data_IF_529971232480
#
_entry.id   IF_529971232480
#
_cell.length_a   1.000
_cell.length_b   1.000
_cell.length_c   1.000
_cell.angle_alpha   90.00
_cell.angle_beta   90.00
_cell.angle_gamma   90.00
#
_symmetry.space_group_name_H-M   'P 1'
#
loop_
_entity.id
_entity.type
_entity.pdbx_description
1 polymer ?
#
# COMPACT_ATOMS: atom_id res chain seq x y z
N UNK A 1 19.42 15.65 15.25
CA UNK A 1 20.26 15.76 13.73
C UNK A 1 18.76 17.24 12.84
N UNK A 2 18.92 18.00 12.99
CA UNK A 2 18.09 19.33 12.14
C UNK A 2 18.51 18.71 10.89
N UNK A 3 17.53 18.37 9.33
CA UNK A 3 18.22 18.08 8.34
C UNK A 3 17.45 19.27 8.26
N UNK A 4 18.33 20.37 7.83
CA UNK A 4 18.14 21.72 6.99
C UNK A 4 17.69 21.31 5.80
N UNK A 5 16.36 21.25 5.31
CA UNK A 5 16.19 21.54 3.77
C UNK A 5 16.79 22.88 2.98
N UNK A 6 17.71 22.61 2.24
CA UNK A 6 17.97 23.41 1.97
C UNK A 6 16.98 24.34 0.96
N UNK A 7 17.03 25.68 0.62
CA UNK A 7 15.64 26.45 -0.65
C UNK A 7 15.47 25.81 -1.55
N UNK A 8 15.80 24.87 -1.56
CA UNK A 8 15.75 24.14 -3.65
C UNK A 8 13.85 24.00 -4.01
N UNK A 9 13.08 24.86 -3.41
CA UNK A 9 11.71 24.93 -3.74
C UNK A 9 10.89 23.36 -3.53
N UNK A 10 11.67 22.43 -2.70
CA UNK A 10 11.05 21.03 -2.73
C UNK A 10 10.20 21.71 -1.40
N UNK A 11 9.13 21.51 -1.52
CA UNK A 11 8.13 21.34 -0.21
C UNK A 11 8.20 19.78 -0.06
N UNK A 12 8.94 19.05 0.82
CA UNK A 12 8.73 17.73 1.27
C UNK A 12 7.14 17.36 1.81
N UNK A 13 6.33 16.94 1.19
CA UNK A 13 5.09 16.14 1.45
C UNK A 13 5.61 15.76 2.58
N UNK A 14 5.07 16.44 4.03
CA UNK A 14 4.67 15.74 5.05
C UNK A 14 3.39 15.29 5.11
N UNK A 15 3.45 13.39 5.44
CA UNK A 15 2.65 12.94 5.54
C UNK A 15 2.08 12.92 6.47
N UNK A 16 0.85 13.40 6.80
CA UNK A 16 -0.07 13.71 7.88
C UNK A 16 -0.19 12.21 9.45
N UNK A 17 0.88 11.20 8.77
CA UNK A 17 0.65 9.70 9.35
C UNK A 17 2.34 9.49 9.47
N UNK A 18 3.13 9.62 8.74
CA UNK A 18 4.40 10.51 9.19
C UNK A 18 4.44 11.16 10.82
N UNK A 19 4.44 10.74 11.82
CA UNK A 19 4.15 11.76 12.70
C UNK A 19 4.88 13.23 12.16
N UNK A 20 4.01 14.04 11.78
CA UNK A 20 4.58 15.70 11.84
C UNK A 20 5.43 15.94 12.50
N UNK A 21 6.56 16.74 12.01
CA UNK A 21 8.26 17.05 12.35
C UNK A 21 7.71 17.85 14.00
N UNK A 22 6.89 18.40 13.92
CA UNK A 22 6.36 18.68 15.54
C UNK A 22 6.12 17.85 16.57
N UNK A 23 5.27 16.73 15.86
CA UNK A 23 4.86 15.56 17.20
C UNK A 23 5.81 14.79 17.19
N UNK A 24 7.10 14.50 15.94
CA UNK A 24 8.22 13.81 16.45
C UNK A 24 8.95 14.43 17.34
N UNK A 25 9.06 15.90 17.10
CA UNK A 25 10.34 16.61 17.97
C UNK A 25 8.95 16.80 19.82
N UNK A 26 7.92 17.04 19.64
CA UNK A 26 7.06 16.41 20.93
C UNK A 26 7.32 15.43 21.58
N UNK A 27 7.83 13.84 20.46
CA UNK A 27 7.77 12.65 21.51
C UNK A 27 9.38 12.68 21.93
N UNK A 28 10.18 13.71 21.44
CA UNK A 28 11.33 13.73 22.47
C UNK A 28 11.33 14.84 23.87
N UNK A 29 10.33 15.38 23.27
CA UNK A 29 10.12 16.48 24.77
C UNK A 29 8.89 15.71 25.46
N UNK A 30 8.32 14.42 25.08
CA UNK A 30 7.17 13.88 25.67
C UNK A 30 8.52 13.08 26.64
N UNK A 31 9.24 12.37 26.13
CA UNK A 31 9.81 11.48 26.42
C UNK A 31 11.09 12.36 28.03
N UNK A 32 11.46 13.58 27.55
CA UNK A 32 11.52 14.14 28.70
C UNK A 32 10.84 14.86 30.01
N UNK A 33 9.49 15.00 29.73
CA UNK A 33 8.77 15.10 30.36
C UNK A 33 8.19 14.03 31.04
N UNK A 34 8.04 12.65 30.42
CA UNK A 34 7.76 11.63 31.56
C UNK A 34 8.94 11.40 32.52
N UNK A 35 10.00 11.80 32.39
CA UNK A 35 11.16 11.91 33.28
C UNK A 35 10.66 13.30 34.62
N UNK A 36 9.90 14.10 34.03
CA UNK A 36 9.47 15.16 35.16
C UNK A 36 7.74 15.08 35.11
N UNK A 37 7.62 13.87 35.51
CA UNK A 37 5.79 13.88 35.83
C UNK A 37 4.74 14.65 35.23
N UNK A 38 4.93 15.25 34.41
CA UNK A 38 3.65 16.14 33.51
C UNK A 38 3.09 15.46 32.43
N UNK A 39 3.14 14.09 31.99
CA UNK A 39 2.81 13.20 31.10
C UNK A 39 1.31 12.25 30.39
N UNK A 40 0.39 13.49 31.80
CA UNK A 40 -0.56 13.02 31.21
C UNK A 40 -1.57 13.43 29.85
N UNK A 41 -1.49 14.44 29.56
CA UNK A 41 -2.44 14.82 28.41
C UNK A 41 -1.36 15.24 27.31
N UNK A 42 -0.15 15.15 27.33
CA UNK A 42 -0.34 15.31 25.62
C UNK A 42 -0.36 13.46 24.91
N UNK A 43 -0.50 12.50 26.06
CA UNK A 43 -0.71 11.25 25.69
C UNK A 43 -1.82 11.39 25.31
N UNK A 44 -2.63 11.64 26.04
CA UNK A 44 -4.28 11.64 25.46
C UNK A 44 -4.83 12.44 24.53
N UNK A 45 -4.10 13.14 24.06
CA UNK A 45 -4.26 13.54 22.52
C UNK A 45 -4.15 13.05 21.37
N UNK A 46 -2.48 12.36 21.61
CA UNK A 46 -2.42 11.40 20.63
C UNK A 46 -2.83 10.20 20.43
N UNK A 47 -3.77 9.35 22.03
CA UNK A 47 -4.66 8.20 22.09
C UNK A 47 -5.45 8.20 21.54
N UNK A 48 -6.66 9.95 21.53
CA UNK A 48 -7.66 10.23 21.35
C UNK A 48 -7.79 10.32 19.80
N UNK A 49 -6.49 11.12 19.04
CA UNK A 49 -6.66 10.72 17.60
C UNK A 49 -6.37 9.33 16.81
N UNK A 50 -5.62 8.82 17.59
CA UNK A 50 -5.61 7.13 16.71
C UNK A 50 -7.00 6.16 16.96
N UNK A 51 -7.30 6.43 18.52
CA UNK A 51 -8.63 6.11 18.68
C UNK A 51 -9.86 6.59 18.05
N UNK A 52 -9.66 7.93 17.78
CA UNK A 52 -10.63 8.59 16.90
C UNK A 52 -10.44 8.00 15.31
N UNK A 53 -9.47 7.79 15.10
CA UNK A 53 -9.35 7.02 13.51
C UNK A 53 -9.51 5.78 13.66
N UNK A 54 -9.82 4.83 14.69
CA UNK A 54 -10.16 4.02 14.69
C UNK A 54 -11.82 3.72 15.36
N UNK A 55 -12.44 4.76 15.56
CA UNK A 55 -13.59 4.97 16.45
C UNK A 55 -14.43 5.73 15.34
N UNK A 56 -13.89 6.59 14.57
CA UNK A 56 -14.98 7.59 14.31
C UNK A 56 -15.52 6.97 12.77
N UNK A 57 -16.72 6.77 12.11
CA UNK A 57 -17.48 6.33 10.59
C UNK A 57 -17.54 5.46 10.92
N UNK A 58 -19.08 5.02 11.44
CA UNK A 58 -19.65 4.04 10.60
C UNK A 58 -19.82 4.84 9.67
N UNK A 59 -19.23 4.14 8.33
CA UNK A 59 -19.81 4.70 7.24
C UNK A 59 -20.94 3.45 7.35
N UNK A 60 -21.99 4.76 6.81
CA UNK A 60 -23.00 4.31 6.43
C UNK A 60 -23.23 2.99 5.10
N UNK A 61 -22.74 1.87 5.09
CA UNK A 61 -22.65 0.92 3.83
C UNK A 61 -23.94 1.07 2.69
N UNK A 62 -24.04 1.44 2.23
CA UNK A 62 -25.09 1.26 1.05
C UNK A 62 -24.70 -0.63 0.39
N UNK A 63 -25.30 -1.15 1.31
CA UNK A 63 -25.79 -2.37 1.41
C UNK A 63 -24.33 -3.28 1.64
N UNK A 64 -24.12 -4.41 1.38
CA UNK A 64 -22.94 -5.63 0.84
C UNK A 64 -23.01 -5.05 -0.35
N UNK A 65 -21.39 -4.84 -0.96
CA UNK A 65 -20.73 -4.83 -2.24
C UNK A 65 -21.06 -6.22 -3.14
N UNK A 66 -21.27 -6.01 -4.18
CA UNK A 66 -21.62 -6.95 -5.47
C UNK A 66 -20.84 -8.40 -4.84
N UNK A 67 -20.98 -9.69 -5.06
CA UNK A 67 -20.42 -10.54 -4.68
C UNK A 67 -18.77 -10.96 -5.55
N UNK A 68 -17.84 -11.22 -5.14
CA UNK A 68 -16.92 -11.22 -5.95
C UNK A 68 -15.81 -12.93 -5.39
N UNK A 69 -16.60 -14.08 -5.61
CA UNK A 69 -15.92 -15.09 -4.84
C UNK A 69 -14.81 -15.54 -5.28
N UNK A 70 -13.46 -16.16 -4.77
CA UNK A 70 -12.12 -16.95 -5.41
C UNK A 70 -12.53 -18.19 -4.99
N UNK A 71 -11.44 -18.88 -5.88
CA UNK A 71 -11.24 -20.19 -5.37
C UNK A 71 -10.25 -19.92 -4.72
N UNK A 72 -9.76 -21.05 -3.70
CA UNK A 72 -8.98 -21.01 -2.54
C UNK A 72 -8.01 -21.12 -3.64
N UNK A 73 -6.42 -20.27 -3.29
CA UNK A 73 -4.98 -20.34 -4.22
C UNK A 73 -4.61 -21.46 -3.94
N UNK A 74 -3.84 -22.53 -4.81
CA UNK A 74 -2.86 -23.74 -4.35
C UNK A 74 -1.71 -23.18 -4.42
N UNK A 75 -1.06 -21.93 -4.92
CA UNK A 75 -0.12 -21.15 -4.98
C UNK A 75 0.48 -21.09 -3.46
N UNK A 76 1.86 -22.02 -3.62
CA UNK A 76 2.93 -21.09 -2.21
C UNK A 76 2.76 -20.86 -1.48
N UNK A 77 2.35 -20.12 -0.68
CA UNK A 77 2.73 -18.73 0.38
C UNK A 77 1.07 -17.83 -0.11
N UNK A 78 0.20 -18.46 -0.61
CA UNK A 78 -0.63 -17.77 -0.92
C UNK A 78 -1.89 -17.69 0.18
N UNK A 79 -1.92 -18.33 1.22
CA UNK A 79 -2.46 -18.31 2.50
C UNK A 79 -1.66 -18.49 3.47
N UNK A 80 -2.10 -17.29 4.85
CA UNK A 80 -1.38 -17.51 5.91
C UNK A 80 -2.43 -17.83 7.04
N UNK A 81 -2.21 -18.46 7.90
CA UNK A 81 -3.19 -18.89 9.24
C UNK A 81 -3.41 -17.55 10.36
N UNK A 82 -2.71 -16.93 9.81
CA UNK A 82 -3.01 -15.82 11.11
C UNK A 82 -4.27 -15.24 10.99
N UNK A 83 -4.72 -14.90 12.23
CA UNK A 83 -6.13 -13.92 12.55
C UNK A 83 -6.68 -12.92 11.27
N UNK A 84 -7.29 -13.12 10.61
CA UNK A 84 -8.20 -12.06 9.52
C UNK A 84 -8.20 -10.90 10.47
N UNK A 85 -8.24 -9.76 9.81
CA UNK A 85 -8.10 -8.23 10.34
C UNK A 85 -9.49 -8.09 9.96
N UNK A 86 -10.57 -7.63 10.93
CA UNK A 86 -11.78 -7.78 10.43
C UNK A 86 -12.15 -6.12 9.61
N UNK A 87 -13.51 -6.85 8.96
CA UNK A 87 -13.79 -5.79 8.05
C UNK A 87 -13.73 -4.01 8.03
N UNK A 88 -14.83 -3.78 9.26
CA UNK A 88 -14.33 -2.93 9.37
C UNK A 88 -13.15 -2.04 9.43
N UNK A 89 -12.18 -2.76 10.44
CA UNK A 89 -10.83 -1.98 10.70
C UNK A 89 -9.66 -1.61 9.27
N UNK A 90 -9.86 -2.82 8.68
CA UNK A 90 -9.17 -2.63 7.07
C UNK A 90 -10.23 -1.21 5.68
N UNK A 91 -11.80 -1.16 6.13
CA UNK A 91 -12.75 -0.29 5.12
C UNK A 91 -12.56 0.93 6.22
N UNK A 92 -12.08 0.94 7.47
CA UNK A 92 -11.53 2.66 8.18
C UNK A 92 -10.33 3.18 8.65
N UNK A 93 -9.16 2.26 8.31
CA UNK A 93 -7.84 2.97 8.89
C UNK A 93 -7.53 2.42 7.39
N UNK A 94 -7.38 3.42 6.13
CA UNK A 94 -6.65 3.32 4.77
C UNK A 94 -5.33 4.17 4.86
N UNK A 95 -4.52 3.84 3.74
CA UNK A 95 -3.50 5.36 3.03
C UNK A 95 -4.09 5.15 1.66
N UNK A 96 -4.61 6.16 1.58
CA UNK A 96 -4.72 6.48 -0.32
C UNK A 96 -5.04 8.46 -0.25
N UNK A 97 -3.89 8.78 -0.61
CA UNK A 97 -3.59 9.84 -0.22
C UNK A 97 -4.44 10.68 -1.17
N UNK A 98 -5.02 10.38 -2.54
CA UNK A 98 -5.53 10.77 -3.51
C UNK A 98 -7.35 11.35 -3.04
N UNK A 99 -7.33 10.76 -1.59
CA UNK A 99 -8.62 10.94 -0.89
C UNK A 99 -8.83 12.11 0.51
N UNK A 100 -6.99 11.76 0.86
CA UNK A 100 -6.95 12.71 2.07
C UNK A 100 -5.57 11.85 3.01
N UNK A 101 -4.87 12.22 3.42
CA UNK A 101 -3.68 12.00 4.04
C UNK A 101 -4.31 11.43 5.80
N UNK A 102 -5.53 11.35 6.26
CA UNK A 102 -5.66 10.88 7.29
C UNK A 102 -6.26 9.34 7.02
N UNK A 103 -5.94 8.62 8.28
CA UNK A 103 -6.16 7.30 8.01
C UNK A 103 -8.01 6.90 7.66
N UNK A 104 -8.57 7.84 7.94
CA UNK A 104 -10.07 7.82 7.91
C UNK A 104 -10.64 8.55 6.68
N UNK A 105 -9.56 9.80 5.76
CA UNK A 105 -9.92 10.06 4.94
C UNK A 105 -10.61 9.30 4.03
N UNK A 106 -9.58 8.62 3.40
CA UNK A 106 -10.10 7.77 2.31
C UNK A 106 -11.67 7.07 2.55
N UNK A 107 -12.17 6.37 3.51
CA UNK A 107 -13.67 6.14 4.01
C UNK A 107 -14.43 7.17 3.86
N UNK A 108 -13.90 8.66 4.33
CA UNK A 108 -15.05 9.39 4.44
C UNK A 108 -15.12 10.24 3.13
N UNK A 109 -14.04 9.98 2.43
CA UNK A 109 -13.62 10.84 0.68
C UNK A 109 -14.12 10.01 -0.46
N UNK A 110 -13.79 8.72 -0.36
CA UNK A 110 -13.99 7.67 -1.65
C UNK A 110 -14.87 7.21 -2.16
N UNK A 111 -16.54 8.01 -1.82
CA UNK A 111 -17.78 7.51 -1.94
C UNK A 111 -17.78 8.43 -3.92
N UNK A 112 -17.01 9.53 -3.46
CA UNK A 112 -16.66 10.20 -5.02
C UNK A 112 -16.56 9.46 -6.27
N UNK A 113 -15.51 8.58 -5.82
CA UNK A 113 -14.65 7.58 -7.42
C UNK A 113 -15.81 6.55 -7.99
N UNK A 114 -15.79 6.61 -9.14
CA UNK A 114 -16.43 6.47 -10.10
C UNK A 114 -15.91 5.15 -10.80
N UNK A 115 -16.55 3.85 -10.34
CA UNK A 115 -16.15 2.70 -10.46
C UNK A 115 -16.22 2.23 -12.09
N UNK A 116 -17.00 2.41 -12.36
CA UNK A 116 -17.67 2.02 -13.25
C UNK A 116 -18.54 3.31 -14.79
N UNK A 117 -18.38 3.28 -15.83
CA UNK A 117 -16.98 2.23 -16.71
C UNK A 117 -15.87 2.59 -15.97
N UNK A 118 -15.02 1.49 -16.38
CA UNK A 118 -13.43 1.07 -16.27
C UNK A 118 -13.16 0.33 -16.79
N UNK A 119 -11.47 1.06 -17.41
CA UNK A 119 -10.71 0.99 -18.54
C UNK A 119 -9.06 0.40 -17.76
N UNK A 120 -8.03 -0.12 -17.83
CA UNK A 120 -6.28 -0.30 -17.81
C UNK A 120 -6.04 -0.81 -19.19
N UNK A 121 -5.26 0.58 -19.65
CA UNK A 121 -4.16 0.48 -20.44
C UNK A 121 -3.08 -0.27 -19.87
N UNK A 122 -2.74 -1.18 -21.26
CA UNK A 122 -1.55 -1.78 -21.37
C UNK A 122 -0.80 -1.47 -22.34
N UNK A 123 0.54 -0.86 -22.25
CA UNK A 123 1.28 -0.30 -23.13
C UNK A 123 2.49 -0.32 -23.28
N UNK A 124 3.89 0.19 -23.99
CA UNK A 124 5.02 0.02 -23.90
C UNK A 124 5.55 -1.16 -24.36
N UNK A 125 6.95 -1.73 -23.60
CA UNK A 125 7.61 -2.41 -24.64
C UNK A 125 6.89 -3.98 -24.54
N UNK A 126 5.92 -4.28 -24.91
CA UNK A 126 4.62 -5.33 -25.55
C UNK A 126 4.31 -5.72 -26.37
N UNK A 127 4.24 -6.81 -27.20
CA UNK A 127 3.70 -6.91 -28.52
C UNK A 127 2.21 -6.33 -28.81
N UNK A 128 1.46 -6.77 -27.56
CA UNK A 128 0.05 -6.72 -27.84
C UNK A 128 -0.87 -5.80 -26.67
N UNK A 129 -0.34 -4.42 -26.80
CA UNK A 129 -0.32 -3.23 -26.34
C UNK A 129 -2.41 -3.00 -26.46
N UNK A 130 -2.75 -3.04 -25.12
CA UNK A 130 -4.63 -3.31 -25.26
C UNK A 130 -5.68 -2.15 -24.58
N UNK A 131 -5.88 -1.90 -24.68
CA UNK A 131 -7.21 -1.58 -23.69
C UNK A 131 -8.49 -1.92 -23.52
N UNK A 132 -8.04 -2.84 -21.77
CA UNK A 132 -9.00 -3.73 -20.74
C UNK A 132 -10.24 -3.11 -20.57
N UNK A 133 -11.05 -2.99 -20.36
CA UNK A 133 -12.20 -3.16 -19.57
C UNK A 133 -12.46 -3.84 -18.15
N UNK A 134 -13.02 -2.88 -17.30
CA UNK A 134 -12.77 -4.23 -15.78
C UNK A 134 -13.28 -5.79 -16.31
N UNK A 135 -14.35 -5.81 -17.30
CA UNK A 135 -14.89 -6.92 -17.65
C UNK A 135 -14.07 -7.64 -18.16
N UNK A 136 -13.30 -7.15 -19.08
CA UNK A 136 -12.57 -8.38 -19.66
C UNK A 136 -11.24 -8.72 -18.79
N UNK A 137 -10.83 -7.80 -17.77
CA UNK A 137 -9.77 -8.32 -17.11
C UNK A 137 -10.21 -9.36 -16.02
N UNK A 138 -11.79 -9.52 -15.49
CA UNK A 138 -12.24 -10.19 -14.54
C UNK A 138 -12.39 -11.34 -15.60
N UNK A 139 -12.64 -11.80 -16.97
CA UNK A 139 -12.69 -12.99 -17.54
C UNK A 139 -11.62 -13.44 -17.85
N UNK A 140 -10.20 -12.93 -17.65
CA UNK A 140 -9.09 -13.08 -17.89
C UNK A 140 -8.61 -14.43 -17.89
N UNK A 141 -9.09 -14.78 -16.31
CA UNK A 141 -8.74 -15.36 -15.59
C UNK A 141 -9.77 -16.13 -14.37
N UNK A 142 -9.72 -16.98 -14.01
CA UNK A 142 -10.40 -17.74 -12.53
C UNK A 142 -9.89 -16.63 -11.27
N UNK A 143 -10.67 -15.96 -10.94
CA UNK A 143 -11.11 -15.52 -9.59
C UNK A 143 -10.19 -16.38 -8.61
N UNK A 144 -8.76 -15.92 -8.00
CA UNK A 144 -8.33 -16.73 -6.62
C UNK A 144 -8.71 -15.69 -5.52
N UNK A 145 -9.23 -16.71 -4.14
CA UNK A 145 -8.70 -15.96 -2.65
C UNK A 145 -7.66 -15.96 -1.92
N UNK A 146 -6.96 -14.83 -1.67
CA UNK A 146 -5.63 -15.07 -1.17
C UNK A 146 -5.62 -14.77 0.20
N UNK A 147 -4.82 -15.36 1.21
CA UNK A 147 -4.86 -14.75 2.14
C UNK A 147 -3.51 -13.82 2.98
N UNK A 148 -3.39 -12.80 2.62
CA UNK A 148 -2.04 -12.25 2.72
C UNK A 148 -1.83 -11.05 3.82
N UNK A 149 -0.33 -11.01 4.67
CA UNK A 149 -0.04 -9.97 5.54
C UNK A 149 0.20 -8.97 4.17
N UNK A 150 -0.01 -8.15 4.77
CA UNK A 150 -0.09 -6.48 4.86
C UNK A 150 0.87 -6.16 5.58
N UNK A 151 2.21 -5.32 5.21
CA UNK A 151 2.92 -4.52 6.49
C UNK A 151 3.27 -3.17 5.99
N UNK A 152 2.67 -1.55 6.09
CA UNK A 152 2.91 -0.64 6.21
C UNK A 152 4.47 -0.04 6.36
N UNK A 153 4.97 0.68 5.72
CA UNK A 153 6.13 1.31 6.23
C UNK A 153 6.42 2.08 7.88
N UNK A 154 5.20 2.60 7.95
CA UNK A 154 4.57 2.89 9.41
C UNK A 154 4.78 2.21 10.60
N UNK A 155 5.36 0.64 10.27
CA UNK A 155 4.96 0.17 11.42
C UNK A 155 3.56 -0.46 11.88
N UNK A 156 2.82 -0.46 11.01
CA UNK A 156 1.69 -1.43 11.43
C UNK A 156 1.47 -2.17 10.64
N UNK A 157 0.41 -3.16 10.50
CA UNK A 157 -0.23 -4.58 9.60
C UNK A 157 -1.23 -4.96 9.61
N UNK A 158 -1.60 -5.41 8.65
CA UNK A 158 -2.91 -6.38 8.67
C UNK A 158 -2.82 -7.55 7.67
N UNK A 159 -3.97 -8.81 8.22
CA UNK A 159 -4.02 -9.98 7.29
C UNK A 159 -5.06 -9.93 6.53
N UNK A 160 -5.18 -9.59 5.41
CA UNK A 160 -6.60 -9.41 3.99
C UNK A 160 -7.01 -10.57 3.35
N UNK A 161 -7.78 -11.05 3.16
CA UNK A 161 -8.08 -12.26 2.27
C UNK A 161 -8.75 -11.47 1.19
N UNK A 162 -7.77 -11.09 -0.12
CA UNK A 162 -7.79 -10.67 -1.15
C UNK A 162 -8.52 -11.82 -2.38
N UNK A 163 -8.89 -11.09 -3.09
CA UNK A 163 -10.09 -11.91 -4.97
C UNK A 163 -9.21 -11.31 -5.77
N UNK A 164 -8.83 -11.99 -6.57
CA UNK A 164 -7.70 -11.82 -8.05
C UNK A 164 -6.85 -12.92 -8.25
N UNK A 165 -6.26 -12.75 -9.15
CA UNK A 165 -5.22 -13.62 -9.91
C UNK A 165 -3.79 -13.27 -10.22
N UNK A 166 -3.20 -14.20 -10.25
CA UNK A 166 -1.39 -13.48 -10.50
C UNK A 166 -1.54 -12.69 -11.61
N UNK A 167 -0.23 -11.61 -11.17
CA UNK A 167 -0.33 -10.85 -12.37
C UNK A 167 0.54 -11.03 -13.44
N UNK A 168 1.17 -12.14 -13.29
CA UNK A 168 1.93 -13.00 -14.29
C UNK A 168 0.96 -13.32 -15.46
N UNK A 169 -0.56 -13.52 -15.43
CA UNK A 169 -1.13 -13.88 -16.15
C UNK A 169 -1.63 -12.92 -17.00
N UNK A 170 -1.90 -11.83 -16.77
CA UNK A 170 -1.96 -10.53 -17.39
C UNK A 170 -0.50 -10.55 -18.42
N UNK A 171 0.41 -10.54 -17.64
CA UNK A 171 2.00 -10.19 -18.69
C UNK A 171 1.95 -11.54 -19.42
N UNK A 172 1.82 -12.84 -19.70
CA UNK A 172 1.50 -13.72 -20.43
C UNK A 172 0.94 -13.26 -21.59
N UNK A 173 -0.44 -13.05 -21.35
CA UNK A 173 -1.54 -12.60 -22.02
C UNK A 173 -0.96 -11.05 -23.53
N UNK A 174 -0.26 -10.25 -22.77
CA UNK A 174 0.30 -8.84 -23.96
C UNK A 174 1.73 -9.23 -24.04
N UNK A 175 2.48 -10.36 -23.61
CA UNK A 175 3.06 -10.59 -24.56
C UNK A 175 4.50 -9.33 -24.49
N UNK A 176 5.75 -9.55 -23.17
CA UNK A 176 5.96 -8.64 -23.09
C UNK A 176 7.60 -8.89 -23.76
N UNK A 177 8.09 -7.69 -24.96
CA UNK A 177 9.27 -7.72 -25.46
C UNK A 177 10.59 -8.08 -24.48
N UNK A 178 11.44 -8.79 -24.93
CA UNK A 178 12.42 -9.46 -24.28
C UNK A 178 13.66 -8.33 -23.83
N UNK A 179 13.17 -6.98 -23.94
CA UNK A 179 14.20 -6.13 -23.35
C UNK A 179 13.10 -5.70 -21.88
N UNK A 180 12.15 -5.77 -22.07
CA UNK A 180 11.47 -5.23 -21.14
C UNK A 180 11.45 -5.74 -19.27
N UNK A 181 11.77 -5.10 -18.83
CA UNK A 181 12.79 -5.62 -17.69
C UNK A 181 12.25 -4.85 -16.01
N UNK A 182 11.09 -3.86 -15.82
CA UNK A 182 9.96 -3.23 -14.94
C UNK A 182 8.74 -2.62 -15.85
N UNK A 183 7.91 -2.88 -15.02
CA UNK A 183 6.50 -2.55 -14.95
C UNK A 183 6.41 -1.28 -14.03
N UNK A 184 5.51 -0.14 -14.95
CA UNK A 184 5.20 0.90 -14.16
C UNK A 184 3.52 1.15 -13.99
N UNK A 185 3.05 1.16 -13.03
CA UNK A 185 1.63 1.11 -12.69
C UNK A 185 0.86 2.75 -12.45
N UNK A 186 0.11 3.04 -12.84
CA UNK A 186 -0.45 4.24 -12.90
C UNK A 186 -1.35 4.45 -12.32
N UNK A 187 -1.94 5.16 -10.96
CA UNK A 187 -3.38 5.14 -10.23
C UNK A 187 -4.19 6.24 -11.21
N UNK A 188 -5.47 6.63 -11.17
CA UNK A 188 -5.79 7.79 -11.28
C UNK A 188 -5.81 8.51 -10.82
N UNK A 189 -6.04 9.68 -11.43
CA UNK A 189 -5.58 11.09 -10.76
C UNK A 189 -6.55 12.43 -12.01
N UNK A 190 -7.80 12.03 -10.86
CA UNK A 190 -9.14 12.92 -11.14
C UNK A 190 -9.60 13.86 -10.60
N UNK A 191 -8.97 15.17 -10.04
CA UNK A 191 -9.42 15.64 -9.01
C UNK A 191 -10.83 15.91 -8.87
N UNK A 192 -11.66 15.46 -9.75
CA UNK A 192 -13.45 15.82 -9.77
C UNK A 192 -14.30 15.04 -8.73
N UNK A 193 -13.02 13.86 -9.04
CA UNK A 193 -13.60 12.60 -8.20
C UNK A 193 -12.29 11.67 -7.13
N UNK A 194 -11.40 12.18 -7.19
CA UNK A 194 -10.37 12.54 -5.99
C UNK A 194 -9.83 13.48 -5.23
N UNK A 195 -10.39 14.16 -4.37
CA UNK A 195 -10.24 15.34 -4.03
C UNK A 195 -8.91 16.16 -3.48
N UNK A 196 -7.88 15.18 -3.53
CA UNK A 196 -6.77 15.58 -2.76
C UNK A 196 -5.24 15.63 -3.97
N UNK A 197 -5.83 14.98 -5.44
CA UNK A 197 -5.13 15.11 -6.73
C UNK A 197 -4.77 16.60 -6.55
N UNK A 198 -3.92 16.98 -6.77
CA UNK A 198 -3.27 18.10 -7.17
C UNK A 198 -3.13 18.56 -5.82
N UNK A 199 -2.82 18.23 -4.76
CA UNK A 199 -2.39 18.49 -3.65
C UNK A 199 -0.60 18.73 -3.51
N UNK A 200 -0.12 19.45 -2.66
CA UNK A 200 1.37 18.98 -2.58
C UNK A 200 1.97 18.12 -1.73
N UNK A 201 1.39 17.05 -1.32
CA UNK A 201 1.82 16.03 -0.60
C UNK A 201 2.51 15.43 -1.69
N UNK A 202 2.49 14.70 -2.90
CA UNK A 202 2.66 14.02 -4.01
C UNK A 202 2.60 14.67 -5.28
N UNK A 203 3.94 13.90 -6.44
CA UNK A 203 3.87 14.19 -7.58
C UNK A 203 2.16 13.15 -8.27
N UNK A 204 1.49 13.92 -9.16
CA UNK A 204 0.66 13.08 -9.30
C UNK A 204 0.34 13.13 -10.95
N UNK A 205 -0.17 11.92 -11.71
CA UNK A 205 -0.40 10.60 -11.08
C UNK A 205 0.22 10.63 -9.98
N UNK A 206 0.18 8.94 -8.65
CA UNK A 206 0.50 8.35 -8.18
C UNK A 206 0.83 7.08 -9.03
N UNK A 207 2.63 6.89 -8.63
CA UNK A 207 3.06 6.08 -10.03
C UNK A 207 4.13 4.91 -9.08
N UNK A 208 3.66 3.69 -9.27
CA UNK A 208 4.36 2.73 -8.63
C UNK A 208 5.36 1.72 -9.74
N UNK A 209 6.06 0.94 -9.16
CA UNK A 209 6.63 0.20 -10.18
C UNK A 209 7.27 -1.20 -9.55
N UNK A 210 7.46 -2.06 -10.16
CA UNK A 210 8.50 -3.78 -10.24
C UNK A 210 9.23 -4.18 -11.19
N UNK A 211 9.87 -4.75 -10.50
CA UNK A 211 11.40 -5.46 -11.58
C UNK A 211 9.97 -6.60 -12.32
N UNK A 212 10.58 -6.97 -13.51
CA UNK A 212 9.95 -8.20 -14.22
C UNK A 212 9.91 -9.08 -13.54
N UNK A 213 10.99 -9.44 -12.92
CA UNK A 213 10.56 -11.10 -12.29
C UNK A 213 9.69 -10.74 -11.02
N UNK A 214 9.91 -9.71 -10.43
CA UNK A 214 8.74 -9.22 -8.86
C UNK A 214 7.61 -9.42 -9.73
N UNK A 215 7.10 -8.64 -10.81
CA UNK A 215 5.50 -9.23 -11.27
C UNK A 215 5.45 -10.24 -11.82
N UNK A 216 6.13 -11.14 -11.98
CA UNK A 216 5.89 -12.45 -12.44
C UNK A 216 5.93 -13.21 -11.65
N UNK A 217 6.06 -13.45 -10.21
CA UNK A 217 6.56 -14.21 -8.87
C UNK A 217 4.49 -14.11 -8.81
N UNK A 218 4.54 -15.31 -8.65
CA UNK A 218 2.95 -16.20 -8.15
C UNK A 218 2.18 -15.00 -7.45
N UNK A 219 2.89 -14.44 -6.19
CA UNK A 219 2.51 -13.81 -5.33
C UNK A 219 2.30 -12.57 -5.51
N UNK A 220 2.78 -12.32 -6.71
CA UNK A 220 1.99 -10.66 -7.27
C UNK A 220 0.68 -10.72 -7.80
N UNK A 221 -0.28 -10.07 -7.26
CA UNK A 221 -1.67 -10.42 -7.61
C UNK A 221 -2.31 -8.96 -7.82
N UNK A 222 -2.98 -9.04 -9.19
CA UNK A 222 -4.03 -8.24 -9.88
C UNK A 222 -5.34 -8.29 -9.01
N UNK A 223 -5.40 -7.42 -8.76
CA UNK A 223 -6.85 -7.82 -7.32
C UNK A 223 -7.93 -6.90 -7.76
N UNK A 224 -9.49 -7.53 -7.60
CA UNK A 224 -10.22 -6.87 -7.88
C UNK A 224 -11.39 -6.90 -6.80
N UNK A 225 -10.94 -7.90 -5.57
CA UNK A 225 -11.59 -8.25 -4.38
C UNK A 225 -11.04 -8.30 -2.95
N UNK A 226 -12.21 -7.95 -2.09
CA UNK A 226 -12.10 -8.67 -0.53
C UNK A 226 -12.62 -9.01 -0.05
N UNK A 227 -12.27 -10.07 0.96
CA UNK A 227 -13.61 -10.54 1.86
C UNK A 227 -14.80 -11.47 0.98
N UNK A 228 -14.67 -12.00 -0.02
CA UNK A 228 -15.51 -12.07 -0.78
C UNK A 228 -16.64 -11.27 -1.85
N UNK A 229 -15.89 -9.45 -1.65
CA UNK A 229 -16.91 -8.77 -2.31
C UNK A 229 -16.25 -8.07 -3.21
N UNK A 230 -16.36 -7.23 -4.54
CA UNK A 230 -15.59 -6.42 -4.61
C UNK A 230 -14.72 -5.47 -3.90
N UNK A 231 -13.77 -5.06 -4.09
CA UNK A 231 -12.95 -3.63 -3.84
C UNK A 231 -13.87 -2.25 -3.36
N UNK A 232 -14.02 -2.16 -1.96
CA UNK A 232 -14.67 -0.64 -1.69
C UNK A 232 -13.61 0.03 -2.04
N UNK A 233 -13.95 1.44 -2.69
CA UNK A 233 -13.21 2.25 -3.34
C UNK A 233 -12.20 2.84 -2.50
N UNK A 234 -12.19 3.00 -0.88
CA UNK A 234 -11.11 3.59 -0.25
C UNK A 234 -10.16 2.19 -0.07
N UNK A 235 -10.25 0.86 -0.66
CA UNK A 235 -9.30 0.08 -0.56
C UNK A 235 -9.02 0.42 -1.87
N UNK A 236 -9.32 0.73 -2.80
CA UNK A 236 -8.25 1.12 -4.23
C UNK A 236 -8.82 0.33 -5.83
N UNK A 237 -10.19 0.18 -5.20
CA UNK A 237 -11.11 0.26 -6.23
C UNK A 237 -10.89 1.03 -7.59
N UNK A 238 -11.17 -0.22 -9.10
CA UNK A 238 -11.87 -1.20 -9.00
C UNK A 238 -11.11 -2.20 -8.76
N UNK A 239 -9.75 -2.17 -9.41
CA UNK A 239 -8.50 -2.71 -9.85
C UNK A 239 -7.44 -2.33 -8.82
N UNK A 240 -6.60 -3.14 -8.21
CA UNK A 240 -4.96 -2.60 -8.05
C UNK A 240 -4.34 -3.84 -7.85
N UNK A 241 -2.85 -3.01 -7.37
CA UNK A 241 -1.89 -4.48 -7.49
C UNK A 241 -1.65 -4.44 -5.50
N UNK A 242 -1.00 -6.34 -5.31
CA UNK A 242 -1.16 -6.42 -4.21
C UNK A 242 0.16 -6.94 -3.89
N UNK A 243 0.80 -6.67 -3.61
CA UNK A 243 2.40 -7.27 -3.78
C UNK A 243 2.93 -7.47 -1.58
N UNK A 244 2.72 -9.09 -1.63
CA UNK A 244 2.81 -8.86 0.22
C UNK A 244 4.00 -9.02 0.95
N UNK A 245 5.13 -8.99 0.11
CA UNK A 245 6.15 -9.39 0.79
C UNK A 245 7.51 -7.49 0.91
N UNK A 246 6.15 -6.61 0.08
CA UNK A 246 6.62 -5.53 -0.15
C UNK A 246 6.02 -4.17 1.19
N UNK A 247 6.42 -2.84 1.21
CA UNK A 247 5.40 -2.41 2.34
C UNK A 247 4.40 -1.74 1.17
N UNK A 248 3.09 -1.56 1.81
CA UNK A 248 2.04 -1.29 1.03
C UNK A 248 1.79 -0.31 0.39
N UNK A 249 2.71 0.57 0.49
CA UNK A 249 2.48 2.01 -0.83
C UNK A 249 2.95 1.11 -2.30
N UNK A 250 4.00 -0.06 -2.11
CA UNK A 250 4.11 -0.44 -3.79
C UNK A 250 3.18 -0.91 -4.11
N UNK A 251 1.85 -1.07 -3.49
CA UNK A 251 0.42 -1.79 -4.12
C UNK A 251 -0.38 -0.95 -4.73
N UNK A 252 -0.12 -0.33 -5.72
CA UNK A 252 -0.98 0.51 -6.87
C UNK A 252 -2.25 0.49 -6.74
N UNK A 253 -2.84 1.63 -6.33
CA UNK A 253 -4.24 1.52 -6.37
C UNK A 253 -5.41 1.76 -7.28
N UNK A 254 -6.27 1.49 -7.77
CA UNK A 254 -7.04 2.68 -8.89
C UNK A 254 -6.16 2.63 -9.90
N UNK A 255 -5.59 1.48 -10.41
CA UNK A 255 -5.05 1.50 -11.76
C UNK A 255 -5.92 1.43 -12.72
N UNK A 256 -4.89 2.90 -13.89
CA UNK A 256 -5.93 2.88 -15.13
C UNK A 256 -4.44 2.75 -15.96
N UNK A 257 -3.19 2.88 -16.08
CA UNK A 257 -1.99 2.03 -16.74
C UNK A 257 -0.88 1.28 -16.20
N UNK A 258 -0.73 0.44 -17.53
CA UNK A 258 0.70 -0.41 -16.74
C UNK A 258 1.74 -0.52 -17.78
N UNK A 259 2.61 0.19 -18.01
CA UNK A 259 3.37 0.26 -18.98
C UNK A 259 4.66 -0.82 -18.38
N UNK A 260 5.23 -1.10 -19.63
CA UNK A 260 6.11 -2.11 -19.52
C UNK A 260 7.53 -1.27 -19.89
N UNK A 261 8.74 -1.19 -19.55
CA UNK A 261 9.86 -0.40 -20.26
C UNK A 261 11.29 -1.06 -19.62
N UNK A 262 12.48 -0.48 -20.38
CA UNK A 262 13.43 -0.90 -19.94
C UNK A 262 14.71 0.11 -19.06
N UNK A 263 13.49 0.87 -18.56
CA UNK A 263 13.77 1.82 -17.36
C UNK A 263 13.62 1.62 -15.79
N UNK A 264 14.02 1.99 -14.84
CA UNK A 264 13.34 1.36 -13.40
C UNK A 264 12.25 3.04 -13.49
N UNK A 265 10.78 2.64 -13.30
CA UNK A 265 10.12 3.57 -13.19
C UNK A 265 10.29 4.73 -11.87
N UNK A 266 10.41 5.98 -12.08
CA UNK A 266 10.58 6.97 -10.91
C UNK A 266 9.01 6.81 -10.05
N UNK A 267 9.07 6.00 -8.93
CA UNK A 267 7.79 6.26 -8.18
C UNK A 267 7.20 7.16 -7.07
N UNK A 268 6.23 7.37 -6.93
CA UNK A 268 5.51 8.45 -6.31
C UNK A 268 6.54 9.48 -5.08
N UNK A 269 6.64 7.89 -4.13
CA UNK A 269 7.20 8.36 -3.01
C UNK A 269 9.32 8.53 -3.09
N UNK A 270 9.52 7.66 -3.90
CA UNK A 270 10.89 7.76 -4.03
C UNK A 270 11.55 8.97 -4.88
N UNK A 271 10.07 9.79 -5.46
CA UNK A 271 10.48 11.35 -5.80
C UNK A 271 10.27 12.14 -4.99
N UNK A 272 9.28 11.84 -4.24
CA UNK A 272 9.24 12.52 -2.94
C UNK A 272 10.23 12.93 -1.61
N UNK A 273 10.81 11.57 -2.06
CA UNK A 273 12.05 11.11 -0.79
C UNK A 273 12.97 10.24 -0.35
N UNK A 274 13.52 10.04 -1.63
CA UNK A 274 14.52 8.78 -2.14
C UNK A 274 15.24 8.08 -0.60
N UNK A 275 15.50 9.17 -0.03
CA UNK A 275 16.64 8.55 1.01
C UNK A 275 15.54 7.71 2.07
N UNK A 276 14.35 7.73 1.96
CA UNK A 276 13.48 7.54 2.77
C UNK A 276 12.75 6.16 2.18
N UNK A 277 12.31 6.44 0.48
CA UNK A 277 12.30 5.23 0.40
C UNK A 277 12.22 4.86 -1.19
N UNK A 278 12.99 4.10 -1.25
CA UNK A 278 13.61 3.40 -1.89
C UNK A 278 12.65 2.58 -3.45
N UNK A 279 13.27 2.33 -4.10
CA UNK A 279 12.68 1.34 -5.23
C UNK A 279 11.77 0.10 -4.66
N UNK A 280 12.90 -0.54 -4.28
CA UNK A 280 12.29 -1.90 -3.62
C UNK A 280 11.49 -2.43 -2.70
N UNK A 281 11.60 -1.48 -1.61
CA UNK A 281 10.83 -1.31 -0.35
C UNK A 281 10.02 -2.53 0.01
N UNK A 282 10.96 -3.21 0.10
CA UNK A 282 11.06 -5.08 0.61
C UNK A 282 10.70 -4.64 2.18
N UNK A 283 9.80 -5.28 3.08
CA UNK A 283 9.65 -5.05 4.35
C UNK A 283 10.94 -5.90 5.07
N UNK A 284 11.82 -4.95 5.21
CA UNK A 284 13.09 -5.51 5.85
C UNK A 284 13.31 -4.91 7.29
N UNK A 285 13.40 -5.93 8.41
CA UNK A 285 13.67 -5.14 9.78
C UNK A 285 14.67 -4.42 10.32
N UNK A 286 15.72 -4.58 9.45
CA UNK A 286 17.62 -4.71 9.42
C UNK A 286 17.97 -3.54 9.00
N UNK A 287 16.54 -2.64 8.12
CA UNK A 287 16.79 -1.14 7.67
C UNK A 287 15.25 -0.20 7.96
N UNK A 288 15.90 0.48 8.80
CA UNK A 288 14.98 1.13 9.70
C UNK A 288 14.23 2.28 8.47
N UNK A 289 13.63 3.02 8.89
CA UNK A 289 13.03 4.45 8.02
C UNK A 289 13.90 5.47 9.17
N UNK A 290 14.45 6.92 8.56
CA UNK A 290 14.83 7.49 9.24
C UNK A 290 14.47 8.06 10.78
N UNK A 291 12.98 8.26 10.73
CA UNK A 291 12.43 8.35 11.63
C UNK A 291 11.58 7.26 12.88
N UNK A 292 11.36 6.36 11.87
CA UNK A 292 11.33 5.15 12.90
C UNK A 292 11.73 4.04 12.94
N UNK A 293 11.71 2.43 13.85
CA UNK A 293 12.29 1.45 13.47
C UNK A 293 11.10 0.37 12.89
N UNK A 294 12.06 -0.11 11.93
CA UNK A 294 11.07 -1.24 11.68
C UNK A 294 10.86 -2.47 11.97
N UNK A 295 12.04 -2.75 13.18
CA UNK A 295 11.85 -4.09 13.79
C UNK A 295 11.11 -4.79 14.06
N UNK A 296 9.73 -3.85 14.52
CA UNK A 296 8.83 -4.23 15.12
C UNK A 296 7.30 -3.56 14.58
N UNK A 297 6.21 -4.12 14.59
CA UNK A 297 5.15 -3.72 13.81
C UNK A 297 3.97 -3.91 15.49
N UNK A 298 3.10 -3.13 15.18
CA UNK A 298 1.33 -3.07 15.25
C UNK A 298 0.16 -4.05 14.23
N UNK A 299 -0.10 -5.15 14.63
CA UNK A 299 -1.42 -5.87 13.96
C UNK A 299 -2.17 -5.02 14.44
N UNK A 300 -3.75 -4.40 13.01
CA UNK A 300 -4.44 -3.75 13.44
C UNK A 300 -5.54 -4.88 14.06
N UNK A 301 -6.80 -3.98 15.10
CA UNK A 301 -7.33 -4.72 15.65
C UNK A 301 -7.38 -5.81 16.36
N UNK A 302 -5.96 -5.84 17.31
CA UNK A 302 -5.80 -6.08 18.27
C UNK A 302 -6.02 -5.41 19.43
N UNK A 303 -6.77 -5.75 20.62
CA UNK A 303 -6.80 -5.46 21.71
C UNK A 303 -5.64 -4.22 22.17
N UNK A 304 -5.99 -3.66 22.70
CA UNK A 304 -4.69 -2.67 23.13
C UNK A 304 -4.69 -1.25 23.20
N UNK A 305 -4.83 -1.04 21.72
CA UNK A 305 -4.78 0.16 21.12
C UNK A 305 -3.37 0.80 20.98
N UNK A 306 -3.08 2.21 21.48
CA UNK A 306 -1.54 2.65 21.59
C UNK A 306 -0.78 1.25 22.59
N UNK A 307 -1.18 0.53 23.37
CA UNK A 307 -0.43 -0.42 23.98
C UNK A 307 -1.01 -1.83 23.70
N UNK A 308 -0.89 -1.92 22.51
CA UNK A 308 -1.24 -3.42 21.34
C UNK A 308 0.01 -3.92 21.03
N UNK A 309 0.35 -5.15 22.03
CA UNK A 309 1.47 -5.71 22.23
C UNK A 309 2.36 -6.07 20.68
N UNK A 310 3.36 -5.25 20.53
CA UNK A 310 4.51 -5.26 19.57
C UNK A 310 4.60 -7.13 18.67
N UNK A 311 4.81 -7.16 17.59
CA UNK A 311 5.41 -8.13 17.02
C UNK A 311 6.64 -7.83 16.42
N UNK A 312 7.08 -8.84 15.84
CA UNK A 312 8.64 -8.75 15.56
C UNK A 312 8.12 -8.64 13.86
N UNK A 313 8.81 -7.99 13.05
CA UNK A 313 8.53 -7.39 11.64
C UNK A 313 9.72 -8.93 11.32
N UNK A 314 8.99 -9.43 10.26
CA UNK A 314 9.64 -10.63 9.49
C UNK A 314 9.81 -10.02 8.19
N UNK A 315 11.38 -10.53 7.62
CA UNK A 315 11.69 -9.92 6.88
C UNK A 315 10.88 -10.74 5.28
N UNK A 316 11.29 -10.00 4.43
CA UNK A 316 10.12 -9.95 3.44
C UNK A 316 8.29 -10.35 4.10
N UNK A 317 8.34 -9.69 5.01
CA UNK A 317 7.02 -9.97 5.74
C UNK A 317 6.47 -11.21 5.94
N UNK A 318 7.73 -11.90 5.96
CA UNK A 318 7.45 -13.53 6.64
C UNK A 318 7.55 -14.74 4.84
N UNK A 319 7.56 -13.82 3.59
CA UNK A 319 7.58 -14.35 2.25
C UNK A 319 8.97 -14.46 1.80
N UNK A 320 9.95 -14.94 2.85
CA UNK A 320 11.37 -15.33 2.43
C UNK A 320 11.63 -16.52 1.37
N UNK A 321 11.00 -17.70 1.66
CA UNK A 321 11.00 -18.78 1.10
C UNK A 321 10.23 -18.65 -0.40
N UNK A 322 9.09 -17.56 -0.83
CA UNK A 322 9.09 -17.36 -1.75
C UNK A 322 9.45 -16.96 -2.51
N UNK A 323 10.08 -15.56 -2.22
CA UNK A 323 10.67 -14.34 -2.65
C UNK A 323 12.53 -14.08 -2.59
N UNK A 324 12.79 -14.50 -1.59
CA UNK A 324 14.55 -14.48 -1.32
C UNK A 324 15.64 -14.47 -2.92
N UNK A 325 15.12 -15.27 -3.26
CA UNK A 325 16.16 -15.83 -4.19
C UNK A 325 16.01 -14.64 -5.21
N UNK A 326 14.75 -13.69 -5.54
CA UNK A 326 14.92 -12.48 -6.38
C UNK A 326 15.86 -11.76 -6.18
N UNK A 327 16.50 -11.81 -5.00
CA UNK A 327 17.00 -10.94 -4.18
C UNK A 327 18.49 -11.14 -3.48
N UNK A 328 18.95 -12.28 -3.95
CA UNK A 328 19.78 -13.04 -4.18
C UNK A 328 21.54 -12.64 -4.29
N UNK A 329 22.43 -12.04 -3.72
CA UNK A 329 23.27 -11.43 -4.14
C UNK A 329 22.94 -10.04 -3.78
N UNK A 330 21.99 -9.30 -3.58
CA UNK A 330 21.94 -7.96 -3.36
C UNK A 330 21.70 -7.51 -1.80
N UNK A 331 22.83 -6.44 -1.80
CA UNK A 331 22.72 -5.25 -0.28
C UNK A 331 21.35 -5.11 -0.46
N UNK A 332 20.60 -5.46 0.72
CA UNK A 332 19.57 -4.85 0.87
C UNK A 332 19.55 -3.63 2.11
N UNK A 333 20.37 -3.09 2.25
CA UNK A 333 20.33 -2.07 2.92
C UNK A 333 20.59 -0.92 2.20
N UNK A 334 21.45 -0.88 1.18
CA UNK A 334 21.59 -0.02 -0.39
C UNK A 334 20.54 -0.34 -1.42
N UNK A 335 19.92 -1.39 -1.13
CA UNK A 335 18.40 -1.53 -2.17
C UNK A 335 17.08 -1.75 -1.55
N UNK A 336 16.84 -0.74 -0.48
CA UNK A 336 15.72 -0.52 0.07
C UNK A 336 14.46 -0.13 -0.51
#
# INVERSE_FOLDING_TARGET
>A
MLIKTGNNGFIHPIPSEITPAPIYQARRDVMRLMTMGVAGAAMASWAARDALAQTTVAVQRPGKLAALAGAKSGATGAVTMEKITEYKDITTYNNFYEFGTDKADPAQNAHTLKTTPWTVEVEGMVKKPAKYTLEDLLKLRGQEERIYRLRCVEGWSMVIPWVGYSLAELIKVVEPLGSAKYLEFVTLADPKTMPFVGSRVLDWPYVEGLRMDEAMNPLALLTFGMYGEVLPNQSGAPVRLVVPWKYGFKSGKSIVKIRFTDKEPKTAWNKAAASEYGFYSNVNPGVDHPRWSQATERRIGEEGGLFAKKRKTLLFNGYEAQVGQLYAGMDLKKNF
#
